data_IF_290986749514
#
_entry.id   IF_290986749514
#
_cell.length_a   1.000
_cell.length_b   1.000
_cell.length_c   1.000
_cell.angle_alpha   90.00
_cell.angle_beta   90.00
_cell.angle_gamma   90.00
#
_symmetry.space_group_name_H-M   'P 1'
#
loop_
_entity.id
_entity.type
_entity.pdbx_description
1 polymer ?
#
# COMPACT_ATOMS: atom_id res chain seq x y z
N UNK A 1 15.70 -20.14 -27.52
CA UNK A 1 14.32 -19.63 -27.69
C UNK A 1 14.46 -18.46 -27.34
N UNK A 2 13.40 -17.35 -27.96
CA UNK A 2 13.91 -15.84 -27.02
C UNK A 2 12.99 -16.20 -25.72
N UNK A 3 13.43 -15.75 -24.82
CA UNK A 3 12.78 -15.75 -23.44
C UNK A 3 12.04 -14.15 -23.03
N UNK A 4 10.96 -13.93 -22.27
CA UNK A 4 11.02 -12.78 -22.19
C UNK A 4 9.60 -12.48 -21.58
N UNK A 5 8.86 -11.52 -20.88
CA UNK A 5 7.85 -11.33 -20.34
C UNK A 5 7.41 -9.72 -20.55
N UNK A 6 6.60 -9.32 -21.04
CA UNK A 6 6.02 -7.56 -21.60
C UNK A 6 4.40 -7.57 -21.24
N UNK A 7 4.27 -6.91 -20.07
CA UNK A 7 3.14 -6.56 -19.60
C UNK A 7 2.72 -4.82 -19.95
N UNK A 8 1.55 -4.46 -20.03
CA UNK A 8 1.18 -3.42 -19.98
C UNK A 8 0.25 -2.93 -18.82
N UNK A 9 0.72 -1.97 -18.34
CA UNK A 9 -0.05 -0.97 -17.54
C UNK A 9 -0.44 -0.18 -17.40
N UNK A 10 -1.60 0.02 -17.46
CA UNK A 10 -2.54 1.67 -17.40
C UNK A 10 -2.57 1.95 -16.03
N UNK A 11 -2.92 3.10 -15.45
CA UNK A 11 -3.25 3.90 -14.22
C UNK A 11 -4.22 4.23 -14.15
N UNK A 12 -5.30 4.47 -12.96
CA UNK A 12 -6.14 5.61 -13.00
C UNK A 12 -6.01 6.86 -13.20
N UNK A 13 -4.58 7.17 -13.07
CA UNK A 13 -4.56 9.00 -12.63
C UNK A 13 -3.37 9.04 -13.94
N UNK A 14 -3.38 8.38 -14.74
CA UNK A 14 -2.81 8.40 -16.24
C UNK A 14 -3.17 7.90 -17.33
N UNK A 15 -3.26 8.75 -18.63
CA UNK A 15 -3.20 7.82 -19.95
C UNK A 15 -1.99 7.10 -20.14
N UNK A 16 -1.02 7.17 -19.90
CA UNK A 16 -0.02 6.77 -20.38
C UNK A 16 0.29 5.85 -20.04
N UNK A 17 0.42 4.42 -20.93
CA UNK A 17 1.22 3.10 -20.65
C UNK A 17 2.06 2.91 -20.34
N UNK A 18 2.36 2.10 -19.16
CA UNK A 18 3.96 1.94 -18.79
C UNK A 18 4.13 0.39 -19.16
N UNK A 19 4.93 0.34 -19.73
CA UNK A 19 5.15 -1.47 -20.09
C UNK A 19 6.69 -2.03 -19.09
N UNK A 20 5.80 -2.85 -18.37
CA UNK A 20 7.10 -3.54 -17.53
C UNK A 20 7.48 -5.11 -18.23
N UNK A 21 9.13 -5.26 -18.03
CA UNK A 21 9.55 -6.03 -19.16
C UNK A 21 10.66 -7.04 -18.22
N UNK A 22 11.01 -6.09 -16.84
CA UNK A 22 11.99 -7.38 -15.92
C UNK A 22 11.24 -7.88 -15.34
N UNK A 23 11.29 -9.31 -15.76
CA UNK A 23 10.64 -10.50 -14.98
C UNK A 23 11.01 -10.98 -13.78
N UNK A 24 12.07 -10.36 -13.33
CA UNK A 24 12.47 -10.65 -11.77
C UNK A 24 11.56 -9.54 -10.63
N UNK A 25 11.00 -8.38 -11.16
CA UNK A 25 9.94 -7.42 -10.94
C UNK A 25 8.72 -8.65 -10.69
N UNK A 26 8.14 -8.48 -12.18
CA UNK A 26 6.92 -9.55 -12.39
C UNK A 26 6.89 -10.43 -11.22
N UNK A 27 7.91 -11.76 -11.16
CA UNK A 27 7.43 -12.56 -10.19
C UNK A 27 7.68 -12.11 -8.87
N UNK A 28 7.98 -11.15 -8.49
CA UNK A 28 8.07 -10.47 -7.19
C UNK A 28 6.20 -9.96 -6.92
N UNK A 29 5.17 -10.04 -8.24
CA UNK A 29 4.24 -9.28 -7.93
C UNK A 29 2.96 -10.20 -8.03
N UNK A 30 2.23 -11.25 -7.44
CA UNK A 30 2.21 -11.99 -7.61
C UNK A 30 1.12 -12.20 -8.23
N UNK A 31 0.18 -10.69 -8.56
CA UNK A 31 -0.94 -10.53 -8.94
C UNK A 31 -0.18 -10.16 -10.82
N UNK A 32 0.38 -9.90 -10.87
CA UNK A 32 0.90 -9.89 -12.30
C UNK A 32 1.59 -11.28 -12.76
N UNK A 33 1.95 -12.59 -11.67
CA UNK A 33 2.26 -13.80 -12.18
C UNK A 33 1.10 -14.21 -12.40
N UNK A 34 -0.08 -14.17 -12.03
CA UNK A 34 -1.29 -14.62 -11.79
C UNK A 34 -2.07 -14.39 -13.45
N UNK A 35 -1.61 -13.09 -13.57
CA UNK A 35 -2.44 -12.51 -15.54
C UNK A 35 -1.54 -12.98 -16.20
N UNK A 36 -0.29 -13.22 -16.25
CA UNK A 36 0.88 -13.47 -17.19
C UNK A 36 0.27 -15.17 -17.09
N UNK A 37 0.28 -16.22 -16.51
CA UNK A 37 0.24 -17.76 -15.99
C UNK A 37 -1.17 -18.37 -17.03
N UNK A 38 -2.06 -16.75 -16.78
CA UNK A 38 -3.79 -17.02 -17.28
C UNK A 38 -3.33 -17.22 -19.20
N UNK A 39 -2.73 -16.20 -19.11
CA UNK A 39 -2.73 -16.23 -20.73
C UNK A 39 -1.46 -17.25 -21.07
N UNK A 40 -0.36 -17.59 -20.46
CA UNK A 40 0.84 -18.11 -20.75
C UNK A 40 1.08 -19.23 -19.98
N UNK A 41 1.14 -20.81 -19.36
CA UNK A 41 1.53 -21.53 -18.16
C UNK A 41 2.81 -21.82 -18.58
N UNK A 42 3.12 -21.12 -19.71
CA UNK A 42 4.89 -21.65 -20.05
C UNK A 42 5.76 -20.20 -19.55
N UNK A 43 5.33 -19.51 -19.15
CA UNK A 43 5.80 -17.78 -19.44
C UNK A 43 7.02 -17.67 -19.01
N UNK A 44 7.66 -18.68 -18.08
CA UNK A 44 9.34 -18.67 -17.87
C UNK A 44 10.28 -19.61 -18.68
N UNK A 45 9.74 -20.11 -19.79
CA UNK A 45 10.31 -20.25 -20.82
C UNK A 45 10.09 -20.40 -22.69
N UNK A 46 8.70 -19.33 -22.26
CA UNK A 46 8.95 -18.77 -23.55
C UNK A 46 8.42 -17.09 -23.93
N UNK A 47 8.49 -16.82 -24.66
CA UNK A 47 8.42 -14.99 -24.73
C UNK A 47 6.82 -15.27 -24.70
N UNK A 48 6.50 -14.14 -24.00
CA UNK A 48 4.78 -14.02 -23.71
C UNK A 48 4.33 -12.56 -23.43
N UNK A 49 3.52 -12.17 -24.31
CA UNK A 49 3.52 -10.76 -24.21
C UNK A 49 1.76 -10.41 -24.17
N UNK A 50 1.38 -9.87 -22.93
CA UNK A 50 -0.23 -9.34 -22.81
C UNK A 50 -0.22 -8.54 -23.98
N UNK A 51 -1.70 -8.90 -24.54
CA UNK A 51 -2.16 -7.72 -25.48
C UNK A 51 -2.31 -6.38 -25.44
N UNK A 52 -3.47 -7.00 -23.77
CA UNK A 52 -4.48 -5.39 -23.48
C UNK A 52 -3.47 -5.33 -21.96
N UNK A 53 -3.62 -4.12 -21.78
CA UNK A 53 -3.23 -3.38 -20.71
C UNK A 53 -4.22 -4.09 -19.17
N UNK A 54 -3.33 -4.34 -18.39
CA UNK A 54 -3.83 -4.58 -16.66
C UNK A 54 -4.04 -3.16 -16.08
N UNK A 55 -5.21 -2.65 -15.93
CA UNK A 55 -5.73 -1.41 -15.53
C UNK A 55 -5.45 -1.94 -13.69
N UNK A 56 -4.81 -0.86 -13.20
CA UNK A 56 -4.21 -0.62 -11.41
C UNK A 56 -4.86 0.81 -10.90
N UNK A 57 -6.03 0.46 -10.24
CA UNK A 57 -6.37 1.04 -9.21
C UNK A 57 -6.07 2.61 -8.57
N UNK A 58 -4.73 2.52 -8.87
CA UNK A 58 -3.95 3.14 -8.09
C UNK A 58 -2.57 4.29 -8.94
N UNK A 59 -2.33 5.01 -8.41
CA UNK A 59 -1.43 6.26 -8.76
C UNK A 59 -0.38 5.53 -9.59
N UNK A 60 -0.13 6.22 -10.54
CA UNK A 60 1.30 5.19 -10.83
C UNK A 60 2.63 5.93 -10.46
N UNK A 61 2.77 6.73 -10.31
CA UNK A 61 3.80 7.16 -8.90
C UNK A 61 3.97 5.96 -7.82
N UNK A 62 2.67 5.71 -7.22
CA UNK A 62 3.02 5.04 -6.39
C UNK A 62 3.01 3.66 -6.51
N UNK A 63 3.24 2.71 -7.84
CA UNK A 63 3.24 1.58 -8.64
C UNK A 63 4.77 1.37 -8.91
N UNK A 64 4.86 3.03 -9.76
CA UNK A 64 6.37 2.75 -10.13
C UNK A 64 7.45 3.41 -8.80
N UNK A 65 7.04 3.71 -7.96
CA UNK A 65 7.88 3.28 -6.68
C UNK A 65 7.75 2.00 -6.40
N UNK A 66 6.99 1.30 -6.57
CA UNK A 66 7.12 -0.17 -6.25
C UNK A 66 8.07 -1.03 -6.95
N UNK A 67 7.78 -0.73 -8.25
CA UNK A 67 8.42 -1.27 -9.19
C UNK A 67 10.29 -0.70 -9.17
N UNK A 68 10.07 0.22 -8.57
CA UNK A 68 11.73 0.58 -8.45
C UNK A 68 12.45 0.14 -7.39
N UNK A 69 11.52 -0.30 -6.55
CA UNK A 69 12.29 -0.61 -4.88
C UNK A 69 12.50 -2.05 -4.91
N UNK A 70 11.24 -3.02 -5.24
CA UNK A 70 10.83 -4.13 -5.36
C UNK A 70 12.63 -5.39 -5.02
N UNK A 71 13.13 -5.26 -5.97
CA UNK A 71 14.51 -5.73 -6.14
C UNK A 71 15.44 -5.10 -4.59
N UNK A 72 15.45 -3.87 -4.02
CA UNK A 72 16.57 -3.64 -3.68
C UNK A 72 16.54 -3.48 -2.08
N UNK A 73 14.60 -3.06 -1.38
CA UNK A 73 14.12 -2.84 0.10
C UNK A 73 14.27 -4.78 0.40
N UNK A 74 14.71 -4.60 1.28
CA UNK A 74 14.51 -5.98 1.99
C UNK A 74 13.11 -5.88 3.19
N UNK A 75 12.95 -6.88 3.65
CA UNK A 75 11.73 -6.85 3.96
C UNK A 75 12.21 -6.42 5.63
N UNK A 76 11.75 -5.78 6.44
CA UNK A 76 11.99 -4.96 8.10
C UNK A 76 12.59 -5.92 8.65
N UNK A 77 11.53 -7.04 9.08
CA UNK A 77 12.27 -8.31 9.49
C UNK A 77 13.85 -9.34 9.40
N UNK A 78 14.04 -8.78 8.64
CA UNK A 78 15.67 -9.75 7.46
C UNK A 78 16.44 -8.57 8.10
N UNK A 79 16.65 -7.56 8.69
CA UNK A 79 16.95 -6.79 9.00
C UNK A 79 17.23 -6.71 10.69
N UNK A 80 18.85 -6.94 11.24
CA UNK A 80 19.12 -6.85 12.63
C UNK A 80 18.27 -5.50 13.09
N UNK A 81 18.71 -4.30 12.95
CA UNK A 81 17.90 -3.44 13.04
C UNK A 81 16.66 -2.70 12.38
N UNK A 82 15.80 -2.44 13.01
CA UNK A 82 14.25 -1.93 12.58
C UNK A 82 14.34 -0.68 12.23
N UNK A 83 15.58 0.14 11.65
CA UNK A 83 15.43 1.52 11.44
C UNK A 83 14.77 2.28 10.37
N UNK A 84 14.54 3.51 10.66
CA UNK A 84 13.61 3.79 8.76
C UNK A 84 14.90 4.31 7.86
N UNK A 85 16.30 4.44 8.23
CA UNK A 85 16.78 4.67 7.64
C UNK A 85 17.74 3.46 6.07
N UNK A 86 17.32 2.41 6.71
CA UNK A 86 17.29 1.09 5.90
C UNK A 86 16.64 1.87 4.63
N UNK A 87 15.80 2.47 4.41
CA UNK A 87 14.64 2.72 3.23
C UNK A 87 14.85 4.17 2.72
N UNK A 88 15.97 4.53 2.23
CA UNK A 88 15.85 6.09 2.47
C UNK A 88 14.42 6.87 1.62
N UNK A 89 14.93 6.03 0.60
CA UNK A 89 13.26 6.86 -0.47
C UNK A 89 12.36 6.70 -0.10
N UNK A 90 11.76 5.64 0.77
CA UNK A 90 10.49 5.50 1.75
C UNK A 90 10.48 6.57 2.93
N UNK A 91 11.97 6.25 3.44
CA UNK A 91 11.63 7.48 4.13
C UNK A 91 11.51 8.79 4.24
N UNK A 92 12.37 9.15 3.65
CA UNK A 92 11.66 10.63 3.34
C UNK A 92 10.22 11.17 2.66
N UNK A 93 9.24 9.95 2.22
CA UNK A 93 8.54 10.36 1.79
C UNK A 93 7.25 10.97 3.51
N UNK A 94 6.33 11.45 3.13
CA UNK A 94 5.05 12.03 4.22
C UNK A 94 4.57 10.75 3.99
N UNK A 95 3.82 10.70 5.64
CA UNK A 95 2.65 9.52 5.86
C UNK A 95 1.48 9.38 4.88
N UNK A 96 1.58 10.15 4.47
CA UNK A 96 0.08 10.50 2.92
C UNK A 96 0.61 9.73 1.53
N UNK A 97 1.96 10.06 1.53
CA UNK A 97 2.47 9.51 0.46
C UNK A 97 2.54 8.41 0.08
N UNK A 98 3.25 7.33 1.75
CA UNK A 98 3.42 6.37 2.19
C UNK A 98 2.04 5.63 2.08
N UNK A 99 0.84 6.07 1.93
CA UNK A 99 -0.10 5.04 2.37
C UNK A 99 -0.71 4.60 0.86
N UNK A 100 -0.84 5.20 -0.14
CA UNK A 100 -1.12 4.68 -1.44
C UNK A 100 -0.24 4.11 -2.08
N UNK A 101 1.32 4.35 -1.59
CA UNK A 101 1.96 2.94 -1.97
C UNK A 101 1.83 1.65 -1.21
N UNK A 102 1.64 1.58 -0.04
CA UNK A 102 1.02 0.71 1.16
C UNK A 102 0.05 -0.24 0.36
N UNK A 103 -1.08 0.76 0.22
CA UNK A 103 -2.32 0.23 -0.77
C UNK A 103 -1.84 -0.51 -2.09
N UNK A 104 -1.17 0.06 -2.84
CA UNK A 104 -0.86 -0.63 -4.23
C UNK A 104 -0.20 -1.71 -3.98
N UNK A 105 0.82 -1.40 -3.06
CA UNK A 105 1.75 -2.82 -2.76
C UNK A 105 0.85 -3.74 -1.85
N UNK A 106 0.16 -3.74 -1.32
CA UNK A 106 -1.21 -5.00 -1.18
C UNK A 106 -1.64 -5.67 -2.42
N UNK A 107 -2.47 -4.67 -2.98
CA UNK A 107 -2.90 -5.43 -3.85
C UNK A 107 -2.18 -5.76 -4.95
N UNK A 108 -0.68 -5.33 -5.57
CA UNK A 108 -0.17 -6.02 -6.35
C UNK A 108 0.62 -7.38 -5.52
N UNK A 109 0.09 -7.48 -4.34
CA UNK A 109 1.15 -8.38 -3.31
C UNK A 109 2.72 -8.46 -3.05
N UNK A 110 3.11 -7.60 -3.38
CA UNK A 110 4.56 -6.97 -3.19
C UNK A 110 5.09 -6.58 -2.05
N UNK A 111 4.90 -8.40 -1.27
CA UNK A 111 5.00 -8.00 0.20
C UNK A 111 6.18 -7.83 0.37
N UNK A 112 7.70 -7.10 0.11
CA UNK A 112 8.65 -6.53 1.31
C UNK A 112 8.58 -4.95 0.68
N UNK A 113 7.93 -4.60 -0.28
CA UNK A 113 6.77 -2.99 -0.27
C UNK A 113 5.77 -2.71 0.71
N UNK A 114 4.99 -4.11 0.87
CA UNK A 114 3.90 -4.02 1.83
C UNK A 114 4.18 -3.21 3.06
N UNK A 115 5.46 -4.43 3.56
CA UNK A 115 5.96 -4.25 5.09
C UNK A 115 6.74 -2.88 5.46
N UNK A 116 7.51 -2.96 4.43
CA UNK A 116 8.33 -1.51 4.34
C UNK A 116 7.52 -0.36 4.43
N UNK A 117 6.29 0.28 3.85
CA UNK A 117 5.36 1.03 3.66
C UNK A 117 4.76 0.50 5.53
N UNK A 118 4.40 -0.02 5.23
CA UNK A 118 3.40 -0.25 6.83
C UNK A 118 4.73 -0.21 8.18
N UNK A 119 5.74 -0.48 7.87
CA UNK A 119 6.37 -0.47 9.17
C UNK A 119 7.46 1.17 8.99
N UNK A 120 7.13 2.25 8.02
CA UNK A 120 7.51 3.62 7.95
C UNK A 120 6.47 4.06 8.14
N UNK A 121 4.70 3.85 8.29
CA UNK A 121 4.10 4.94 8.43
C UNK A 121 4.05 4.15 10.23
N UNK A 122 3.97 3.08 10.49
CA UNK A 122 3.64 2.61 11.86
C UNK A 122 5.01 4.11 12.86
N UNK A 123 6.36 3.40 12.46
CA UNK A 123 7.49 5.06 12.69
C UNK A 123 7.21 6.26 12.92
N UNK A 124 5.95 6.68 11.49
CA UNK A 124 5.84 8.06 11.59
C UNK A 124 4.42 8.31 12.97
N UNK A 125 3.05 7.59 12.54
CA UNK A 125 2.56 7.35 13.31
C UNK A 125 2.99 7.60 15.31
N UNK A 126 3.84 7.02 15.34
CA UNK A 126 4.71 6.64 16.95
C UNK A 126 5.00 8.06 17.10
N UNK A 127 5.11 9.08 16.75
CA UNK A 127 5.75 10.57 16.71
C UNK A 127 4.58 11.58 16.94
N UNK A 128 3.38 11.18 16.41
CA UNK A 128 1.94 11.98 15.57
C UNK A 128 1.31 11.96 17.52
N UNK A 129 0.33 13.26 17.79
CA UNK A 129 -0.66 12.75 18.67
C UNK A 129 -2.02 12.24 18.11
N UNK A 130 -2.53 11.93 19.32
CA UNK A 130 -3.74 10.51 18.91
C UNK A 130 -4.65 11.67 17.67
N UNK A 131 -5.37 13.03 17.80
CA UNK A 131 -5.97 13.37 17.05
C UNK A 131 -5.46 12.99 15.87
N UNK A 132 -3.70 13.09 15.08
CA UNK A 132 -3.79 13.12 14.16
C UNK A 132 -3.50 11.55 13.66
N UNK A 133 -3.21 10.87 14.43
CA UNK A 133 -3.45 9.18 14.42
C UNK A 133 -4.57 8.87 14.15
N UNK A 134 -5.80 9.69 14.60
CA UNK A 134 -6.93 9.67 14.10
C UNK A 134 -7.33 9.73 12.67
N UNK A 135 -6.96 10.90 12.40
CA UNK A 135 -7.38 11.84 11.33
C UNK A 135 -6.71 10.56 10.27
N UNK A 136 -5.92 10.50 10.31
CA UNK A 136 -4.70 9.00 9.23
C UNK A 136 -5.81 8.50 9.14
N UNK A 137 -6.04 7.64 10.17
CA UNK A 137 -7.15 6.48 10.25
C UNK A 137 -8.72 6.11 9.80
N UNK A 138 -9.25 7.62 9.55
CA UNK A 138 -10.10 8.20 9.21
C UNK A 138 -11.60 8.04 10.06
N UNK A 139 -10.95 8.27 11.52
CA UNK A 139 -11.64 7.76 12.59
C UNK A 139 -12.23 9.37 13.10
N UNK A 140 -13.39 9.76 14.08
CA UNK A 140 -13.70 10.49 14.69
C UNK A 140 -12.93 10.82 15.80
N UNK A 141 -12.25 11.80 16.15
CA UNK A 141 -11.52 11.54 17.44
C UNK A 141 -12.58 12.18 18.69
N UNK A 142 -13.16 11.30 19.39
CA UNK A 142 -13.34 12.34 20.23
C UNK A 142 -12.64 12.64 21.81
N UNK A 143 -12.82 13.66 22.34
CA UNK A 143 -11.63 14.29 23.38
C UNK A 143 -12.36 13.38 24.71
N UNK A 144 -11.24 12.84 25.93
CA UNK A 144 -11.68 12.12 26.97
C UNK A 144 -12.62 13.30 27.51
N UNK A 145 -12.15 14.12 27.86
CA UNK A 145 -12.90 15.43 28.41
C UNK A 145 -14.82 15.13 28.26
N UNK A 146 -15.06 14.61 26.92
CA UNK A 146 -16.84 14.53 26.47
C UNK A 146 -17.43 13.52 26.97
N UNK A 147 -16.68 12.72 28.22
CA UNK A 147 -17.58 11.99 28.56
C UNK A 147 -16.73 11.52 30.06
N UNK A 148 -16.43 12.62 30.61
CA UNK A 148 -16.65 13.07 32.22
C UNK A 148 -17.52 14.12 32.63
N UNK A 149 -18.31 13.69 32.83
CA UNK A 149 -19.12 15.16 34.47
C UNK A 149 -18.54 14.91 35.43
N UNK A 150 -17.85 16.12 35.88
CA UNK A 150 -17.68 16.14 37.35
C UNK A 150 -18.65 16.31 38.46
N UNK A 151 -19.19 16.70 37.99
CA UNK A 151 -20.74 16.66 38.68
C UNK A 151 -20.98 14.93 39.51
N UNK A 152 -20.67 14.44 38.60
CA UNK A 152 -21.57 13.02 38.77
C UNK A 152 -20.91 11.45 38.46
N UNK A 153 -20.04 11.54 38.17
CA UNK A 153 -18.59 10.92 38.54
C UNK A 153 -19.24 9.93 37.25
N UNK A 154 -19.78 9.56 36.73
CA UNK A 154 -20.40 8.62 35.26
C UNK A 154 -20.15 8.66 33.58
N UNK A 155 -19.31 8.12 33.60
CA UNK A 155 -19.32 8.04 31.75
C UNK A 155 -20.49 7.95 31.42
N UNK A 156 -20.53 8.55 30.57
CA UNK A 156 -21.71 8.63 29.26
C UNK A 156 -21.10 8.08 28.03
N UNK A 157 -21.81 7.01 27.56
CA UNK A 157 -21.28 6.40 25.96
C UNK A 157 -21.99 7.94 24.74
N UNK A 158 -20.83 7.98 24.08
CA UNK A 158 -21.50 8.97 23.06
C UNK A 158 -22.58 8.89 22.23
N UNK A 159 -23.63 9.37 22.05
CA UNK A 159 -24.96 9.37 21.68
C UNK A 159 -24.40 10.01 19.96
N UNK A 160 -23.99 8.92 19.26
CA UNK A 160 -23.81 9.25 18.27
C UNK A 160 -24.03 7.53 17.47
N UNK A 161 -25.55 7.30 17.42
CA UNK A 161 -25.65 6.37 16.80
C UNK A 161 -27.45 5.56 17.88
N UNK A 162 -27.89 6.80 17.82
CA UNK A 162 -29.59 6.27 17.98
C UNK A 162 -30.32 6.92 16.37
N UNK A 163 -30.12 6.33 15.14
CA UNK A 163 -30.95 6.36 14.60
C UNK A 163 -32.51 5.50 14.72
N UNK A 164 -33.41 5.75 15.78
CA UNK A 164 -34.75 4.77 15.72
C UNK A 164 -35.54 6.32 15.02
N UNK A 165 -36.11 6.10 14.06
CA UNK A 165 -37.13 6.05 12.88
C UNK A 165 -38.40 5.47 13.75
N UNK A 166 -39.16 6.97 14.19
CA UNK A 166 -40.76 6.59 14.32
C UNK A 166 -41.55 6.93 13.20
N UNK A 167 -42.82 6.01 12.89
CA UNK A 167 -43.91 6.55 11.94
C UNK A 167 -44.93 7.65 11.92
#
# INVERSE_FOLDING_TARGET
MPRGCEIKLKFENSDEIYVLKDMEVIKRMPLLVRAVKKKNSKWLHTRTILPDPILIPYPKESVIFIISHIKTYRMPNEYPEKVPENYPDAHALDLYDLRPILEAATHLEAFSLMNVAGFLIAKKLEELPVEKVAEFMGLEYVPVANFYDEQNGWIRPSTSGSSSSTA
#
